data_IF_243527254800
#
_entry.id   IF_243527254800
#
_cell.length_a   1.000
_cell.length_b   1.000
_cell.length_c   1.000
_cell.angle_alpha   90.00
_cell.angle_beta   90.00
_cell.angle_gamma   90.00
#
_symmetry.space_group_name_H-M   'P 1'
#
loop_
_entity.id
_entity.type
_entity.pdbx_description
1 polymer ?
#
# COMPACT_ATOMS: atom_id res chain seq x y z
N UNK A 1 3.98 28.06 -42.36
CA UNK A 1 3.03 27.24 -41.88
C UNK A 1 3.23 26.13 -41.08
N UNK A 2 3.85 26.20 -40.30
CA UNK A 2 4.03 24.86 -39.57
C UNK A 2 3.39 23.65 -39.21
N UNK A 3 2.96 22.82 -39.40
CA UNK A 3 1.73 21.84 -39.10
C UNK A 3 2.59 21.54 -37.70
N UNK A 4 1.36 21.91 -36.71
CA UNK A 4 2.20 20.75 -35.81
C UNK A 4 1.25 19.37 -35.17
N UNK A 5 1.52 18.72 -36.09
CA UNK A 5 1.06 17.45 -35.45
C UNK A 5 0.89 17.33 -33.96
N UNK A 6 -0.84 17.41 -33.64
CA UNK A 6 -1.11 17.13 -32.38
C UNK A 6 -0.89 15.44 -31.76
N UNK A 7 -0.32 15.33 -31.27
CA UNK A 7 -0.48 14.25 -30.92
C UNK A 7 -0.99 13.64 -30.24
N UNK A 8 -2.37 13.76 -30.32
CA UNK A 8 -3.40 13.00 -29.32
C UNK A 8 -3.51 11.71 -28.16
N UNK A 9 -3.28 11.45 -27.67
CA UNK A 9 -2.98 10.37 -26.40
C UNK A 9 -4.71 10.19 -26.26
N UNK A 10 -5.10 9.19 -26.71
CA UNK A 10 -6.48 8.72 -25.68
C UNK A 10 -6.49 8.31 -24.02
N UNK A 11 -7.40 9.55 -23.57
CA UNK A 11 -8.40 9.09 -22.26
C UNK A 11 -8.45 8.09 -21.99
N UNK A 12 -7.86 6.76 -21.44
CA UNK A 12 -8.97 5.87 -21.08
C UNK A 12 -10.30 5.93 -20.41
N UNK A 13 -11.45 5.10 -21.20
CA UNK A 13 -12.59 5.43 -21.20
C UNK A 13 -13.77 4.69 -20.01
N UNK A 14 -13.24 5.30 -18.92
CA UNK A 14 -13.58 5.23 -17.72
C UNK A 14 -13.22 7.06 -16.65
N UNK A 15 -13.34 7.62 -17.47
CA UNK A 15 -12.83 9.20 -16.62
C UNK A 15 -13.92 9.96 -17.11
N UNK A 16 -15.41 10.02 -16.46
CA UNK A 16 -15.85 11.34 -16.19
C UNK A 16 -14.84 12.59 -15.09
N UNK A 17 -14.27 12.83 -15.96
CA UNK A 17 -13.18 13.68 -15.48
C UNK A 17 -13.78 15.21 -15.24
N UNK A 18 -14.27 16.44 -14.41
CA UNK A 18 -13.77 17.24 -14.86
C UNK A 18 -12.81 18.52 -14.98
N UNK A 19 -12.96 18.50 -16.65
CA UNK A 19 -11.41 19.83 -16.40
C UNK A 19 -11.73 20.93 -16.27
N UNK A 20 -10.76 21.76 -15.40
CA UNK A 20 -10.36 23.36 -15.10
C UNK A 20 -10.01 23.67 -15.72
N UNK A 21 -10.57 25.14 -16.70
CA UNK A 21 -10.07 25.64 -17.55
C UNK A 21 -9.43 27.00 -16.94
N UNK A 22 -8.22 28.02 -17.69
CA UNK A 22 -8.10 28.82 -16.98
C UNK A 22 -9.31 30.02 -17.65
N UNK A 23 -8.93 31.43 -17.54
CA UNK A 23 -9.67 32.18 -18.29
C UNK A 23 -8.79 32.35 -20.02
N UNK A 24 -7.98 31.92 -19.73
CA UNK A 24 -6.91 31.84 -21.38
C UNK A 24 -7.28 30.44 -22.07
N UNK A 25 -8.80 29.44 -21.58
CA UNK A 25 -9.12 28.10 -22.06
C UNK A 25 -7.47 26.95 -21.83
N UNK A 26 -6.45 27.67 -21.04
CA UNK A 26 -6.22 26.55 -20.71
C UNK A 26 -6.45 25.29 -19.43
N UNK A 27 -5.72 24.32 -19.88
CA UNK A 27 -6.06 23.31 -18.78
C UNK A 27 -5.34 23.45 -17.55
N UNK A 28 -5.65 23.56 -16.65
CA UNK A 28 -5.07 23.90 -15.16
C UNK A 28 -5.16 22.65 -13.93
N UNK A 29 -6.27 22.06 -14.73
CA UNK A 29 -5.97 20.45 -13.44
C UNK A 29 -7.38 19.65 -14.46
N UNK A 30 -7.70 18.65 -13.60
CA UNK A 30 -9.04 18.02 -13.72
C UNK A 30 -9.32 17.13 -12.40
N UNK A 31 -10.67 17.03 -12.20
CA UNK A 31 -11.11 16.54 -10.70
C UNK A 31 -12.00 15.37 -11.36
N UNK A 32 -11.55 13.91 -10.43
CA UNK A 32 -12.24 12.72 -10.28
C UNK A 32 -13.01 13.08 -9.79
N UNK A 33 -14.13 11.99 -9.77
CA UNK A 33 -15.39 12.33 -9.20
C UNK A 33 -15.00 10.95 -8.17
N UNK A 34 -15.21 11.13 -7.03
CA UNK A 34 -14.65 10.20 -6.26
C UNK A 34 -15.23 8.96 -6.22
N UNK A 35 -14.34 7.86 -5.93
CA UNK A 35 -14.35 6.53 -6.06
C UNK A 35 -15.26 5.97 -4.48
N UNK A 36 -16.32 5.59 -4.99
CA UNK A 36 -16.45 4.92 -3.71
C UNK A 36 -15.94 3.91 -3.78
N UNK A 37 -15.28 3.66 -2.63
CA UNK A 37 -14.90 2.55 -2.46
C UNK A 37 -15.63 1.34 -1.64
N UNK A 38 -15.61 0.32 -2.36
CA UNK A 38 -16.17 -0.60 -1.54
C UNK A 38 -15.16 -1.98 -1.00
N UNK A 39 -13.89 -1.13 -1.10
CA UNK A 39 -12.65 -2.40 -0.38
C UNK A 39 -12.52 -2.32 1.03
N UNK A 40 -13.46 -2.38 1.64
CA UNK A 40 -13.36 -2.17 3.33
C UNK A 40 -13.00 -1.05 4.14
N UNK A 41 -13.13 -1.05 5.56
CA UNK A 41 -12.46 0.09 6.23
C UNK A 41 -11.12 0.38 6.98
N UNK A 42 -10.16 -1.12 6.56
CA UNK A 42 -8.89 -1.18 6.67
C UNK A 42 -7.76 -0.82 5.80
N UNK A 43 -6.91 0.00 6.27
CA UNK A 43 -6.37 0.74 5.00
C UNK A 43 -4.91 0.47 5.66
N UNK A 44 -3.73 0.55 4.75
CA UNK A 44 -2.30 0.94 5.50
C UNK A 44 -1.94 2.41 4.19
N UNK A 45 -1.34 3.02 5.56
CA UNK A 45 -0.54 4.00 4.60
C UNK A 45 0.80 3.78 4.61
N UNK A 46 1.66 3.82 3.50
CA UNK A 46 2.67 3.87 3.23
C UNK A 46 3.13 4.95 3.30
N UNK A 47 4.35 5.35 3.83
CA UNK A 47 5.47 6.32 3.38
C UNK A 47 5.80 6.63 1.95
N UNK A 48 6.13 7.25 1.45
CA UNK A 48 7.11 7.34 -0.21
C UNK A 48 8.69 6.75 -0.06
N UNK A 49 8.94 7.44 1.03
CA UNK A 49 10.32 7.06 1.16
C UNK A 49 10.62 5.80 1.87
N UNK A 50 9.27 5.21 2.46
CA UNK A 50 9.18 3.47 2.67
C UNK A 50 9.08 2.57 2.12
N UNK A 51 8.51 2.86 0.48
CA UNK A 51 8.00 2.14 -0.36
C UNK A 51 9.32 2.38 -1.39
N UNK A 52 9.89 3.52 -1.57
CA UNK A 52 11.16 3.95 -2.34
C UNK A 52 12.33 2.85 -1.48
N UNK A 53 12.42 2.34 -0.12
CA UNK A 53 13.22 1.66 0.36
C UNK A 53 12.95 0.35 -0.14
N UNK A 54 11.49 -0.14 -0.01
CA UNK A 54 11.26 -1.46 -0.51
C UNK A 54 11.78 -1.62 -1.68
N UNK A 55 11.40 -0.72 -2.55
CA UNK A 55 11.80 -0.59 -4.06
C UNK A 55 12.83 -1.15 -4.72
N UNK A 56 13.81 -0.84 -4.08
CA UNK A 56 15.33 -0.38 -4.16
C UNK A 56 15.75 -2.25 -3.46
N UNK A 57 15.25 -2.82 -2.62
CA UNK A 57 15.43 -4.01 -2.04
C UNK A 57 15.33 -5.07 -3.39
N UNK A 58 16.59 -5.93 -3.21
CA UNK A 58 17.17 -7.06 -3.88
C UNK A 58 15.76 -8.07 -3.20
N UNK A 59 14.76 -8.57 -3.48
CA UNK A 59 13.70 -9.39 -3.11
C UNK A 59 12.88 -9.93 -4.43
N UNK A 60 12.89 -11.56 -4.01
CA UNK A 60 12.44 -12.25 -5.06
C UNK A 60 10.78 -11.84 -4.90
N UNK A 61 10.02 -12.53 -6.29
CA UNK A 61 8.88 -12.43 -6.51
C UNK A 61 8.02 -12.79 -5.54
N UNK A 62 8.72 -14.36 -4.86
CA UNK A 62 7.88 -15.28 -4.29
C UNK A 62 7.86 -13.86 -2.08
N UNK A 63 8.96 -13.22 -2.42
CA UNK A 63 9.15 -12.76 -1.07
C UNK A 63 8.70 -11.37 -1.17
N UNK A 64 8.18 -10.94 -2.24
CA UNK A 64 7.42 -9.80 -2.32
C UNK A 64 5.68 -10.01 -2.08
N UNK A 65 5.17 -11.38 -2.45
CA UNK A 65 4.11 -11.60 -2.39
C UNK A 65 3.91 -11.75 -0.99
N UNK A 66 5.27 -12.55 -0.31
CA UNK A 66 5.03 -12.35 1.45
C UNK A 66 5.04 -11.45 1.94
N UNK A 67 5.75 -9.95 1.69
CA UNK A 67 5.64 -8.89 2.12
C UNK A 67 3.91 -7.97 2.12
N UNK A 68 3.76 -8.00 0.56
CA UNK A 68 1.88 -7.57 0.35
C UNK A 68 1.37 -8.55 1.40
N UNK A 69 1.23 -10.08 1.88
CA UNK A 69 0.83 -10.53 2.17
C UNK A 69 0.38 -10.33 3.66
N UNK A 70 1.63 -9.62 4.36
CA UNK A 70 1.92 -9.26 5.86
C UNK A 70 1.21 -8.02 5.80
N UNK A 71 1.30 -6.72 5.06
CA UNK A 71 0.64 -5.38 4.87
C UNK A 71 -1.02 -6.03 4.93
N UNK A 72 -1.40 -7.32 4.02
CA UNK A 72 -2.77 -7.56 4.23
C UNK A 72 -3.38 -7.98 5.77
N UNK A 73 -2.56 -8.24 7.01
CA UNK A 73 -2.95 -8.99 7.79
C UNK A 73 -2.17 -8.23 9.31
N UNK A 74 -2.00 -6.55 8.99
CA UNK A 74 -1.30 -5.71 9.93
C UNK A 74 -2.73 -5.23 11.31
N UNK A 75 -2.28 -5.16 12.08
CA UNK A 75 -3.34 -5.65 13.48
C UNK A 75 -2.99 -3.94 13.76
N UNK A 76 -3.29 -3.59 14.94
CA UNK A 76 -2.92 -2.50 15.90
C UNK A 76 -1.04 -2.58 16.17
N UNK A 77 -1.03 -1.29 16.08
CA UNK A 77 0.05 -1.11 16.18
C UNK A 77 1.35 -1.77 15.67
N UNK A 78 1.13 -1.96 14.46
CA UNK A 78 2.05 -2.56 13.39
C UNK A 78 1.92 -4.02 13.92
N UNK A 79 1.33 -4.53 14.37
CA UNK A 79 1.54 -6.02 15.04
C UNK A 79 0.94 -7.01 14.33
N UNK A 80 1.87 -8.59 13.66
CA UNK A 80 1.37 -9.19 13.12
C UNK A 80 0.91 -10.53 13.31
N UNK A 81 0.14 -10.91 13.86
CA UNK A 81 0.69 -12.89 14.26
C UNK A 81 -0.04 -13.76 13.03
N UNK A 82 0.83 -13.97 12.54
CA UNK A 82 0.38 -14.74 11.50
C UNK A 82 1.83 -15.86 11.51
N UNK A 83 0.76 -17.23 11.11
CA UNK A 83 1.63 -18.35 11.24
C UNK A 83 2.30 -18.71 9.87
N UNK A 84 3.45 -19.19 9.62
CA UNK A 84 3.78 -19.20 8.46
C UNK A 84 3.11 -20.58 7.41
N UNK A 85 3.09 -21.21 8.38
CA UNK A 85 1.82 -22.22 7.53
C UNK A 85 1.00 -21.43 6.87
N UNK A 86 -0.44 -20.52 7.75
CA UNK A 86 -1.32 -19.78 6.84
C UNK A 86 -0.57 -18.78 5.67
N UNK A 87 0.53 -18.24 5.59
CA UNK A 87 1.26 -18.18 4.40
C UNK A 87 1.47 -18.83 3.25
N UNK A 88 2.50 -19.98 3.88
CA UNK A 88 2.34 -21.03 2.73
C UNK A 88 1.20 -21.67 1.92
N UNK A 89 0.25 -21.63 2.89
CA UNK A 89 -1.12 -21.90 2.30
C UNK A 89 -1.70 -21.08 1.31
N UNK A 90 -2.07 -20.10 1.80
CA UNK A 90 -2.60 -18.68 1.28
C UNK A 90 -1.55 -18.66 0.16
N UNK A 91 -0.93 -18.59 -0.29
CA UNK A 91 0.24 -17.88 -1.27
C UNK A 91 0.35 -19.53 -2.06
N UNK A 92 0.12 -20.53 -1.80
CA UNK A 92 0.66 -21.49 -2.49
C UNK A 92 2.37 -21.60 -2.64
N UNK A 93 3.05 -21.52 -1.52
CA UNK A 93 4.70 -21.08 -1.52
C UNK A 93 4.91 -22.99 -0.71
N UNK A 94 5.82 -23.10 -1.29
CA UNK A 94 6.25 -24.12 -0.59
C UNK A 94 6.85 -23.17 1.00
N UNK A 95 7.07 -24.27 2.37
CA UNK A 95 7.11 -23.93 3.80
C UNK A 95 8.60 -22.99 3.94
N UNK A 96 9.55 -23.61 2.93
CA UNK A 96 10.83 -23.31 3.15
C UNK A 96 11.27 -21.82 2.48
N UNK A 97 10.18 -21.64 1.04
CA UNK A 97 10.43 -20.53 0.63
C UNK A 97 9.60 -19.15 1.50
N UNK A 98 8.28 -19.65 2.16
CA UNK A 98 8.27 -18.56 3.58
C UNK A 98 9.12 -18.33 4.25
N UNK A 99 9.95 -19.07 4.89
CA UNK A 99 10.99 -19.31 5.83
C UNK A 99 12.00 -18.33 5.56
N UNK A 100 12.74 -18.39 4.40
CA UNK A 100 13.37 -17.42 3.68
C UNK A 100 13.30 -16.42 3.04
N UNK A 101 11.97 -15.90 2.75
CA UNK A 101 11.46 -14.44 3.26
C UNK A 101 11.19 -13.93 4.33
N UNK A 102 10.82 -14.63 5.30
CA UNK A 102 10.35 -14.08 6.55
C UNK A 102 11.52 -13.37 7.48
N UNK A 103 13.22 -14.14 6.83
CA UNK A 103 14.51 -14.22 7.31
C UNK A 103 14.93 -12.47 6.73
N UNK A 104 14.52 -13.23 5.08
CA UNK A 104 15.13 -12.16 4.35
C UNK A 104 14.78 -10.60 4.56
N UNK A 105 12.95 -10.69 4.73
CA UNK A 105 12.40 -9.33 5.52
C UNK A 105 12.58 -8.99 6.72
N UNK A 106 13.13 -9.89 7.61
CA UNK A 106 14.46 -8.99 8.75
C UNK A 106 15.38 -8.81 8.97
N UNK A 107 16.18 -9.49 7.98
CA UNK A 107 17.13 -9.18 7.96
C UNK A 107 17.50 -7.24 6.92
N UNK A 108 16.79 -6.92 6.62
CA UNK A 108 16.21 -5.95 5.72
C UNK A 108 15.65 -4.92 6.32
N UNK A 109 15.13 -5.17 7.88
CA UNK A 109 14.64 -4.20 8.94
C UNK A 109 13.51 -3.88 8.16
N UNK A 110 12.51 -4.52 7.64
CA UNK A 110 11.54 -4.55 6.99
C UNK A 110 10.31 -4.83 8.26
N UNK A 111 10.29 -5.86 8.88
CA UNK A 111 10.33 -6.44 10.40
C UNK A 111 10.99 -6.79 10.95
N UNK A 112 10.40 -6.27 12.27
CA UNK A 112 10.61 -7.14 13.80
C UNK A 112 10.23 -8.02 14.22
N UNK A 113 11.07 -9.52 14.27
CA UNK A 113 11.04 -10.48 15.35
C UNK A 113 10.18 -10.28 16.51
N UNK A 114 9.07 -10.99 16.71
CA UNK A 114 9.16 -10.32 18.38
C UNK A 114 8.81 -11.70 19.27
N UNK A 115 8.17 -11.74 20.39
CA UNK A 115 8.12 -13.27 21.10
C UNK A 115 7.43 -13.88 20.94
N UNK A 116 7.46 -15.10 21.18
CA UNK A 116 6.37 -16.26 20.37
C UNK A 116 4.82 -15.73 21.58
N UNK A 117 3.98 -15.77 20.80
CA UNK A 117 1.99 -16.04 21.08
C UNK A 117 1.63 -17.20 20.65
N UNK A 118 1.67 -18.14 21.89
CA UNK A 118 1.41 -19.46 21.60
C UNK A 118 2.82 -20.40 20.90
N UNK A 119 2.01 -21.03 20.22
CA UNK A 119 3.17 -21.53 18.89
C UNK A 119 2.98 -20.92 17.86
N UNK A 120 2.88 -19.50 18.02
CA UNK A 120 3.58 -18.67 16.56
C UNK A 120 4.50 -17.58 16.88
N UNK A 121 5.20 -17.47 16.57
CA UNK A 121 6.02 -16.22 16.38
C UNK A 121 5.28 -14.93 15.57
N UNK A 122 5.40 -13.82 16.31
CA UNK A 122 4.86 -12.31 16.30
C UNK A 122 5.97 -12.00 15.47
N UNK A 123 5.03 -10.50 14.65
CA UNK A 123 6.05 -9.74 14.02
C UNK A 123 6.05 -8.57 14.32
N UNK A 124 6.20 -7.31 14.17
CA UNK A 124 5.90 -5.93 13.73
C UNK A 124 6.63 -5.07 12.75
N UNK A 125 5.74 -4.64 11.82
CA UNK A 125 5.95 -3.67 10.35
C UNK A 125 7.02 -2.64 10.94
N UNK A 126 8.42 -2.47 10.68
CA UNK A 126 9.11 -0.93 10.65
C UNK A 126 7.89 0.03 10.43
N UNK A 127 7.35 1.28 11.45
CA UNK A 127 6.84 1.98 11.39
C UNK A 127 7.20 3.24 10.53
N UNK A 128 8.84 3.00 10.28
CA UNK A 128 9.14 3.75 8.61
C UNK A 128 8.25 3.65 7.03
N UNK A 129 7.92 2.65 7.05
CA UNK A 129 7.49 1.94 5.92
C UNK A 129 6.27 1.81 5.72
N UNK A 130 5.16 1.63 6.32
CA UNK A 130 3.82 1.70 6.98
C UNK A 130 3.29 1.72 8.44
N UNK A 131 2.03 2.33 8.46
CA UNK A 131 1.40 2.19 9.76
C UNK A 131 -0.54 1.54 9.37
N UNK A 132 -0.65 0.55 10.17
CA UNK A 132 -2.56 0.51 9.52
C UNK A 132 -2.93 1.81 9.89
N UNK A 133 -3.80 2.13 8.97
CA UNK A 133 -4.90 2.87 9.37
C UNK A 133 -6.65 2.15 8.97
N UNK A 134 -7.51 2.45 10.33
CA UNK A 134 -8.79 2.56 10.71
C UNK A 134 -9.55 3.67 9.73
N UNK A 135 -10.74 3.21 8.72
CA UNK A 135 -11.57 4.17 8.83
C UNK A 135 -12.47 4.77 9.74
N UNK A 136 -12.57 5.35 10.98
CA UNK A 136 -13.16 5.45 11.28
C UNK A 136 -14.66 6.52 10.63
N UNK A 137 -15.67 6.50 10.87
CA UNK A 137 -16.74 7.08 10.13
C UNK A 137 -16.84 8.62 11.21
N UNK A 138 -16.60 8.98 11.95
CA UNK A 138 -16.37 10.15 12.69
C UNK A 138 -15.80 11.16 11.93
N UNK A 139 -16.91 11.91 11.32
CA UNK A 139 -16.73 13.40 10.43
C UNK A 139 -15.19 13.90 11.40
N UNK A 140 -14.04 14.37 10.68
CA UNK A 140 -13.27 15.39 11.83
C UNK A 140 -14.16 16.64 11.52
N UNK A 141 -14.63 17.32 12.56
CA UNK A 141 -15.53 18.37 12.85
C UNK A 141 -14.59 19.17 13.18
N UNK A 142 -13.92 19.60 11.51
CA UNK A 142 -13.30 20.75 11.32
C UNK A 142 -13.72 22.26 11.31
N UNK A 143 -14.41 22.33 12.81
CA UNK A 143 -14.76 23.82 13.05
C UNK A 143 -13.32 25.19 12.19
N UNK A 144 -13.80 24.97 11.09
CA UNK A 144 -13.08 26.58 10.89
C UNK A 144 -13.93 28.06 11.58
N UNK A 145 -13.20 28.14 12.74
CA UNK A 145 -13.79 29.18 12.88
C UNK A 145 -12.47 29.85 13.21
N UNK A 146 -12.30 31.44 11.97
CA UNK A 146 -11.56 32.56 12.04
C UNK A 146 -12.74 33.57 11.25
#
# INVERSE_FOLDING_TARGET
MENLDTKVIPLPTERECTVVLGADGEVKGYINKPRFNKLGREYFVGFKSGLEGLASMDLTGEQYKVLMYLFSRLDFDNFLKVPQKEISEKLNLHKSNVSKAIKKLAELDVIAVGPMAGHSKTYRLNPRIAHRGLRTTKKPLFSMTH
#
